data_IF_629027111827
#
_entry.id   IF_629027111827
#
_cell.length_a   1.000
_cell.length_b   1.000
_cell.length_c   1.000
_cell.angle_alpha   90.00
_cell.angle_beta   90.00
_cell.angle_gamma   90.00
#
_symmetry.space_group_name_H-M   'P 1'
#
loop_
_entity.id
_entity.type
_entity.pdbx_description
1 polymer ?
#
# COMPACT_ATOMS: atom_id res chain seq x y z
N UNK A 1 30.80 46.73 -47.10
CA UNK A 1 30.44 45.27 -46.96
C UNK A 1 31.14 44.41 -45.53
N UNK A 2 31.96 45.34 -44.67
CA UNK A 2 32.06 44.82 -43.46
C UNK A 2 31.03 44.07 -42.73
N UNK A 3 29.93 44.90 -42.24
CA UNK A 3 28.43 44.91 -41.38
C UNK A 3 27.84 43.58 -41.63
N UNK A 4 27.89 43.01 -42.74
CA UNK A 4 27.24 41.73 -43.48
C UNK A 4 28.10 40.75 -43.17
N UNK A 5 29.47 40.50 -43.73
CA UNK A 5 30.65 39.23 -42.70
C UNK A 5 30.92 39.42 -41.41
N UNK A 6 30.43 40.25 -40.60
CA UNK A 6 30.65 40.33 -38.96
C UNK A 6 28.78 39.40 -38.58
N UNK A 7 27.81 40.08 -39.15
CA UNK A 7 26.62 39.58 -38.91
C UNK A 7 26.49 38.16 -39.00
N UNK A 8 26.88 37.42 -40.63
CA UNK A 8 27.36 36.11 -40.64
C UNK A 8 28.02 35.31 -39.50
N UNK A 9 29.22 35.84 -39.53
CA UNK A 9 30.52 35.16 -38.37
C UNK A 9 29.14 35.19 -36.70
N UNK A 10 28.64 35.86 -36.60
CA UNK A 10 28.01 36.20 -35.00
C UNK A 10 26.81 35.21 -34.92
N UNK A 11 26.18 34.93 -36.48
CA UNK A 11 25.25 33.48 -36.83
C UNK A 11 25.76 32.52 -36.66
N UNK A 12 26.64 32.39 -37.32
CA UNK A 12 27.56 30.86 -37.20
C UNK A 12 27.86 30.65 -35.70
N UNK A 13 28.35 31.59 -35.18
CA UNK A 13 29.04 31.44 -33.13
C UNK A 13 27.70 30.86 -32.83
N UNK A 14 26.70 31.62 -32.92
CA UNK A 14 25.38 31.09 -32.06
C UNK A 14 24.58 29.51 -32.82
N UNK A 15 24.79 29.33 -33.89
CA UNK A 15 24.49 27.78 -34.68
C UNK A 15 25.54 26.99 -34.36
N UNK A 16 26.81 26.93 -34.33
CA UNK A 16 27.76 26.28 -33.20
C UNK A 16 27.34 26.00 -31.78
N UNK A 17 26.78 27.10 -31.08
CA UNK A 17 26.52 27.27 -29.23
C UNK A 17 25.43 26.21 -29.17
N UNK A 18 24.46 26.48 -29.93
CA UNK A 18 23.25 25.89 -30.65
C UNK A 18 23.80 24.37 -30.47
N UNK A 19 24.32 23.88 -31.30
CA UNK A 19 24.63 22.66 -31.72
C UNK A 19 25.62 21.96 -30.40
N UNK A 20 26.46 22.51 -29.90
CA UNK A 20 26.64 21.95 -28.94
C UNK A 20 25.97 22.11 -27.47
N UNK A 21 24.98 22.60 -26.74
CA UNK A 21 23.80 22.37 -26.59
C UNK A 21 22.95 21.03 -26.81
N UNK A 22 22.60 20.77 -28.16
CA UNK A 22 21.85 20.10 -28.44
C UNK A 22 22.35 18.80 -28.43
N UNK A 23 23.87 18.76 -28.74
CA UNK A 23 24.97 17.34 -28.48
C UNK A 23 24.70 16.95 -26.61
N UNK A 24 24.73 18.06 -25.92
CA UNK A 24 24.78 18.02 -24.25
C UNK A 24 23.54 17.30 -24.03
N UNK A 25 22.46 17.54 -24.88
CA UNK A 25 21.06 17.04 -24.45
C UNK A 25 21.01 15.24 -25.05
N UNK A 26 21.71 15.12 -26.07
CA UNK A 26 21.94 13.54 -26.87
C UNK A 26 22.61 12.55 -25.96
N UNK A 27 22.93 12.94 -24.93
CA UNK A 27 23.95 12.05 -23.96
C UNK A 27 23.02 10.80 -22.86
N UNK A 28 21.77 11.10 -23.15
CA UNK A 28 20.52 10.24 -22.47
C UNK A 28 20.63 8.85 -22.41
N UNK A 29 20.11 7.92 -20.82
CA UNK A 29 20.10 6.39 -21.12
C UNK A 29 18.98 6.31 -22.22
N UNK A 30 17.69 7.35 -22.42
CA UNK A 30 16.68 6.55 -23.30
C UNK A 30 17.36 6.48 -24.98
N UNK A 31 18.86 7.14 -25.71
CA UNK A 31 19.15 7.14 -26.43
C UNK A 31 19.75 5.76 -26.99
N UNK A 32 20.07 5.24 -25.34
CA UNK A 32 20.73 3.63 -25.53
C UNK A 32 20.28 2.61 -25.75
N UNK A 33 18.68 2.78 -25.64
CA UNK A 33 17.95 1.39 -25.55
C UNK A 33 17.71 0.93 -26.64
N UNK A 34 18.09 2.27 -28.20
CA UNK A 34 17.82 1.38 -29.21
C UNK A 34 18.93 1.19 -29.75
N UNK A 35 20.07 1.07 -29.50
CA UNK A 35 21.40 0.54 -29.98
C UNK A 35 22.13 -0.72 -28.77
N UNK A 36 20.91 -1.56 -28.88
CA UNK A 36 21.36 -3.42 -29.05
C UNK A 36 21.90 -3.50 -30.31
N UNK A 37 23.10 -3.78 -29.62
CA UNK A 37 24.19 -4.28 -30.63
C UNK A 37 23.53 -5.07 -31.73
N UNK A 38 23.43 -4.47 -33.06
CA UNK A 38 23.03 -4.69 -34.33
C UNK A 38 24.57 -4.54 -35.51
N UNK A 39 25.32 -5.34 -34.76
CA UNK A 39 26.62 -5.07 -35.88
C UNK A 39 26.03 -5.58 -36.84
N UNK A 40 25.09 -4.83 -38.07
CA UNK A 40 24.87 -5.33 -39.66
C UNK A 40 26.17 -5.14 -40.14
N UNK A 41 27.17 -5.89 -40.31
CA UNK A 41 28.32 -6.07 -41.41
C UNK A 41 27.27 -5.58 -43.23
N UNK A 42 28.13 -4.73 -43.12
CA UNK A 42 27.09 -4.52 -44.72
C UNK A 42 27.71 -5.11 -45.68
N UNK A 43 27.74 -6.17 -45.86
CA UNK A 43 28.27 -7.22 -47.28
C UNK A 43 26.77 -7.19 -47.94
N UNK A 44 27.00 -6.63 -48.71
CA UNK A 44 25.82 -6.43 -49.87
C UNK A 44 25.68 -7.47 -50.81
N UNK A 45 25.08 -8.46 -50.61
CA UNK A 45 24.77 -9.44 -51.36
C UNK A 45 23.10 -9.89 -51.55
N UNK A 46 22.73 -9.95 -53.02
CA UNK A 46 21.54 -9.93 -53.31
C UNK A 46 20.51 -10.07 -52.55
N UNK A 47 19.20 -9.52 -52.84
CA UNK A 47 18.22 -9.11 -52.13
C UNK A 47 16.91 -10.33 -52.50
N UNK A 48 16.93 -11.44 -51.52
CA UNK A 48 15.71 -11.91 -50.77
C UNK A 48 14.72 -11.32 -50.35
N UNK A 49 13.34 -11.58 -50.92
CA UNK A 49 12.42 -10.57 -50.52
C UNK A 49 12.05 -11.39 -49.06
N UNK A 50 11.85 -10.26 -48.14
CA UNK A 50 11.80 -10.87 -46.46
C UNK A 50 10.44 -10.85 -46.98
N UNK A 51 9.86 -11.88 -47.00
CA UNK A 51 8.28 -12.64 -46.31
C UNK A 51 7.67 -12.94 -44.92
N UNK A 52 7.73 -11.05 -44.59
CA UNK A 52 7.26 -11.04 -43.24
C UNK A 52 6.12 -11.83 -42.76
N UNK A 53 5.69 -12.31 -43.18
CA UNK A 53 4.44 -13.26 -42.72
C UNK A 53 5.08 -14.45 -42.51
N UNK A 54 6.05 -15.08 -43.13
CA UNK A 54 6.44 -16.52 -42.90
C UNK A 54 7.76 -16.45 -42.19
N UNK A 55 8.58 -15.88 -41.89
CA UNK A 55 9.99 -15.84 -41.28
C UNK A 55 9.45 -15.32 -40.42
N UNK A 56 10.11 -16.09 -39.07
CA UNK A 56 10.66 -16.21 -37.66
C UNK A 56 12.00 -14.86 -38.07
N UNK A 57 12.10 -13.24 -37.29
CA UNK A 57 12.58 -12.68 -37.67
C UNK A 57 13.80 -12.40 -36.52
N UNK A 58 14.97 -12.13 -36.65
CA UNK A 58 16.44 -12.62 -35.78
C UNK A 58 16.13 -12.12 -34.16
N UNK A 59 14.85 -10.89 -34.43
CA UNK A 59 14.66 -10.58 -32.65
C UNK A 59 13.80 -11.47 -32.01
N UNK A 60 13.08 -12.63 -32.75
CA UNK A 60 12.46 -13.23 -32.36
C UNK A 60 12.86 -14.78 -31.64
N UNK A 61 14.63 -14.71 -32.19
CA UNK A 61 15.29 -16.09 -32.08
C UNK A 61 16.05 -15.58 -30.01
N UNK A 62 16.10 -14.29 -30.34
CA UNK A 62 17.15 -13.89 -29.19
C UNK A 62 16.33 -13.99 -27.64
N UNK A 63 16.20 -14.86 -26.58
CA UNK A 63 15.72 -14.78 -25.11
C UNK A 63 15.94 -13.39 -24.57
N UNK A 64 14.74 -12.36 -24.48
CA UNK A 64 15.19 -11.51 -23.68
C UNK A 64 15.49 -11.37 -22.45
N UNK A 65 16.92 -10.59 -21.86
CA UNK A 65 17.57 -10.71 -21.00
C UNK A 65 16.78 -9.54 -20.05
N UNK A 66 16.16 -9.44 -19.42
CA UNK A 66 15.52 -7.90 -18.45
C UNK A 66 16.50 -7.85 -17.36
N UNK A 67 17.23 -7.13 -17.32
CA UNK A 67 18.05 -6.71 -16.37
C UNK A 67 17.29 -5.36 -15.65
N UNK A 68 16.06 -5.57 -14.80
CA UNK A 68 15.60 -4.56 -14.13
C UNK A 68 16.68 -3.82 -13.09
N UNK A 69 17.13 -2.96 -13.56
CA UNK A 69 18.09 -1.85 -12.83
C UNK A 69 17.11 -0.37 -13.35
N UNK A 70 16.25 -0.12 -12.47
CA UNK A 70 15.12 0.73 -12.02
C UNK A 70 16.21 1.91 -11.62
N UNK A 71 17.34 2.94 -12.88
CA UNK A 71 17.53 3.78 -13.03
C UNK A 71 16.64 4.84 -13.51
N UNK A 72 16.80 6.05 -12.36
CA UNK A 72 15.39 7.35 -12.65
C UNK A 72 16.26 8.15 -13.46
N UNK A 73 16.45 8.83 -14.27
CA UNK A 73 16.90 9.91 -15.03
C UNK A 73 16.16 11.06 -14.56
N UNK A 74 16.99 12.26 -13.43
CA UNK A 74 16.38 12.99 -13.40
C UNK A 74 16.22 14.62 -14.69
N UNK A 75 15.58 15.20 -14.67
CA UNK A 75 15.81 16.48 -15.72
C UNK A 75 16.72 16.80 -15.89
N UNK A 76 17.63 17.61 -17.10
CA UNK A 76 18.58 18.01 -17.28
C UNK A 76 18.84 19.21 -16.40
N UNK A 77 20.03 19.49 -15.49
CA UNK A 77 19.98 21.02 -14.87
C UNK A 77 21.35 21.40 -15.32
N UNK A 78 20.48 22.84 -15.29
CA UNK A 78 21.92 23.86 -15.73
C UNK A 78 22.69 24.75 -14.93
N UNK A 79 24.16 24.58 -14.38
CA UNK A 79 24.75 24.96 -13.56
C UNK A 79 25.06 26.51 -14.07
N UNK A 80 25.36 27.20 -12.95
CA UNK A 80 25.90 28.63 -13.15
C UNK A 80 26.87 28.82 -14.21
N UNK A 81 27.86 27.88 -14.79
CA UNK A 81 28.38 27.94 -15.57
C UNK A 81 28.01 27.51 -16.97
N UNK A 82 26.55 27.23 -17.00
CA UNK A 82 25.57 27.16 -18.32
C UNK A 82 25.83 26.26 -19.09
N UNK A 83 26.52 24.99 -18.27
CA UNK A 83 26.83 23.70 -18.79
C UNK A 83 25.31 22.78 -18.49
N UNK A 84 24.79 21.87 -18.91
CA UNK A 84 24.02 20.67 -18.65
C UNK A 84 24.22 19.89 -18.55
N UNK A 85 23.53 19.35 -17.24
CA UNK A 85 24.47 18.03 -16.25
C UNK A 85 23.30 17.25 -16.19
N UNK A 86 23.04 15.81 -16.43
CA UNK A 86 21.84 14.83 -16.16
C UNK A 86 22.43 14.24 -14.80
N UNK A 87 21.46 14.02 -13.97
CA UNK A 87 22.17 13.58 -12.66
C UNK A 87 21.44 12.29 -12.57
N UNK A 88 22.35 10.88 -12.60
CA UNK A 88 21.70 10.00 -12.58
C UNK A 88 21.12 9.33 -11.35
N UNK A 89 20.06 9.04 -10.54
CA UNK A 89 20.13 8.10 -9.26
C UNK A 89 19.37 7.21 -9.55
N UNK A 90 20.54 5.66 -8.62
CA UNK A 90 20.02 5.01 -8.70
C UNK A 90 18.64 4.61 -7.59
N UNK A 91 18.17 4.07 -7.75
CA UNK A 91 16.94 3.80 -6.53
C UNK A 91 17.56 2.38 -6.25
N UNK A 92 18.06 2.22 -4.98
CA UNK A 92 18.11 1.16 -4.34
C UNK A 92 16.62 0.69 -3.85
N UNK A 93 15.94 -0.37 -3.75
CA UNK A 93 14.80 -1.16 -3.56
C UNK A 93 15.04 -1.55 -1.85
N UNK A 94 14.67 -0.46 -0.50
CA UNK A 94 14.51 -1.53 0.32
C UNK A 94 13.99 -2.99 -0.21
N UNK A 95 15.03 -3.81 0.47
CA UNK A 95 13.95 -5.23 -0.01
C UNK A 95 13.13 -5.11 1.95
N UNK A 96 12.25 -5.31 1.23
CA UNK A 96 11.19 -6.04 2.17
C UNK A 96 11.51 -7.34 2.40
N UNK A 97 11.45 -7.88 3.74
CA UNK A 97 12.01 -9.34 3.87
C UNK A 97 11.42 -10.13 2.72
N UNK A 98 11.86 -10.94 2.12
CA UNK A 98 11.02 -12.26 1.71
C UNK A 98 11.68 -13.43 2.84
N UNK A 99 10.49 -13.84 3.82
CA UNK A 99 10.27 -14.65 4.56
C UNK A 99 10.67 -16.41 3.75
N UNK A 100 11.93 -16.81 4.39
CA UNK A 100 12.50 -18.08 3.94
C UNK A 100 11.74 -19.02 3.66
N UNK A 101 11.66 -20.17 3.35
CA UNK A 101 10.49 -21.54 3.14
C UNK A 101 10.46 -22.33 3.94
N UNK A 102 9.84 -23.20 5.35
CA UNK A 102 9.97 -23.66 6.37
C UNK A 102 10.34 -25.54 5.34
N UNK A 103 11.08 -26.03 6.42
CA UNK A 103 11.62 -27.09 6.36
C UNK A 103 11.22 -27.86 7.78
N UNK A 104 10.43 -28.61 7.78
CA UNK A 104 10.00 -30.26 8.53
C UNK A 104 10.15 -30.26 9.71
N UNK A 105 9.12 -31.35 10.05
CA UNK A 105 9.21 -32.85 11.12
C UNK A 105 8.37 -32.36 12.25
N UNK A 106 7.15 -32.85 12.64
CA UNK A 106 6.50 -33.87 13.60
C UNK A 106 6.78 -33.36 15.17
N UNK A 107 5.88 -33.43 15.67
CA UNK A 107 5.69 -33.76 17.01
C UNK A 107 3.83 -33.93 17.29
N UNK A 108 3.22 -34.94 17.84
CA UNK A 108 2.52 -35.43 18.06
C UNK A 108 2.04 -34.61 19.82
N UNK A 109 0.65 -34.61 19.79
CA UNK A 109 0.29 -34.58 21.73
C UNK A 109 0.01 -33.51 22.02
N UNK A 110 -1.34 -33.24 23.00
CA UNK A 110 -1.28 -32.42 23.83
C UNK A 110 -0.71 -32.71 25.22
N UNK A 111 -0.96 -32.11 26.53
CA UNK A 111 -1.13 -30.46 26.74
C UNK A 111 -0.48 -29.64 28.18
N UNK A 112 0.38 -29.11 27.89
CA UNK A 112 0.31 -28.10 29.40
C UNK A 112 1.15 -26.79 28.93
N UNK A 113 0.44 -25.36 30.50
CA UNK A 113 0.86 -24.83 31.02
C UNK A 113 2.04 -23.64 30.43
N UNK A 114 1.26 -22.52 30.44
CA UNK A 114 1.64 -21.07 31.40
C UNK A 114 3.40 -20.52 30.22
N UNK A 115 3.29 -19.67 29.35
CA UNK A 115 4.02 -18.31 30.01
C UNK A 115 3.59 -17.27 29.22
N UNK A 116 2.51 -16.49 30.41
CA UNK A 116 2.03 -14.84 30.29
C UNK A 116 3.10 -14.39 30.59
N UNK A 117 3.18 -13.23 29.20
CA UNK A 117 3.86 -11.85 29.12
C UNK A 117 3.53 -11.26 28.06
N UNK A 118 2.77 -9.62 28.91
CA UNK A 118 2.46 -8.67 28.43
C UNK A 118 1.34 -8.81 27.25
N UNK A 119 -0.14 -8.88 27.72
CA UNK A 119 -0.89 -7.81 27.48
C UNK A 119 -1.02 -7.11 28.77
N UNK A 120 -0.83 -6.11 29.14
CA UNK A 120 -1.14 -4.82 29.65
C UNK A 120 -2.81 -5.60 29.92
N UNK A 121 -3.03 -5.72 31.34
CA UNK A 121 -4.53 -5.18 32.35
C UNK A 121 -4.29 -3.79 32.02
N UNK A 122 -5.38 -2.97 31.10
CA UNK A 122 -6.32 -2.05 31.48
C UNK A 122 -6.68 -3.09 32.50
N UNK A 123 -6.19 -2.91 33.65
CA UNK A 123 -7.35 -2.97 35.05
C UNK A 123 -7.98 -1.78 35.18
N UNK A 124 -9.18 -2.31 35.61
CA UNK A 124 -10.25 -1.18 36.46
C UNK A 124 -8.88 -0.10 36.84
N UNK A 125 -9.23 0.57 36.12
CA UNK A 125 -8.80 2.35 36.30
C UNK A 125 -9.90 2.74 37.50
N UNK A 126 -9.80 2.50 38.75
CA UNK A 126 -10.21 2.64 39.60
C UNK A 126 -10.33 3.93 39.64
N UNK A 127 -10.16 4.97 39.07
CA UNK A 127 -9.23 6.79 39.34
C UNK A 127 -10.56 7.09 39.80
N UNK A 128 -11.72 7.13 40.01
CA UNK A 128 -13.01 7.41 40.32
C UNK A 128 -13.76 7.13 41.66
N UNK A 129 -12.87 6.92 42.62
CA UNK A 129 -13.46 7.10 43.96
C UNK A 129 -13.56 8.51 44.21
N UNK A 130 -13.81 9.56 44.01
CA UNK A 130 -13.77 10.94 43.95
C UNK A 130 -14.73 11.88 42.95
N UNK A 131 -15.19 10.87 41.85
CA UNK A 131 -16.35 11.43 41.85
C UNK A 131 -17.84 11.44 42.19
N UNK A 132 -18.49 12.21 41.56
CA UNK A 132 -20.13 12.49 42.25
C UNK A 132 -20.53 11.63 41.43
N UNK A 133 -22.02 10.51 42.14
CA UNK A 133 -22.69 9.66 40.54
C UNK A 133 -23.07 10.04 39.58
N UNK A 134 -23.11 11.46 39.61
CA UNK A 134 -24.12 12.10 38.65
C UNK A 134 -22.54 12.76 37.23
N UNK A 135 -21.44 13.08 37.56
CA UNK A 135 -20.54 13.24 36.93
C UNK A 135 -20.23 11.86 36.91
N UNK A 136 -20.07 10.98 36.79
CA UNK A 136 -19.67 9.48 36.34
C UNK A 136 -20.87 9.17 35.46
N UNK A 137 -22.09 9.28 35.68
CA UNK A 137 -22.94 9.15 34.30
C UNK A 137 -22.56 10.02 33.34
N UNK A 138 -22.67 11.32 33.71
CA UNK A 138 -21.97 12.11 32.50
C UNK A 138 -20.77 11.19 31.51
N UNK A 139 -19.72 11.17 32.54
CA UNK A 139 -18.54 10.92 31.88
C UNK A 139 -18.62 9.79 30.92
N UNK A 140 -19.74 8.48 31.71
CA UNK A 140 -19.99 7.35 30.57
C UNK A 140 -21.20 7.39 29.51
N UNK A 141 -21.79 8.41 29.65
CA UNK A 141 -22.62 9.00 28.57
C UNK A 141 -21.59 9.14 26.81
N UNK A 142 -20.48 10.42 27.74
CA UNK A 142 -19.69 11.31 27.13
C UNK A 142 -18.79 10.00 26.45
N UNK A 143 -18.41 8.74 26.90
CA UNK A 143 -17.29 7.89 25.95
C UNK A 143 -18.72 7.05 25.53
N UNK A 144 -19.53 6.54 25.82
CA UNK A 144 -20.03 5.65 25.09
C UNK A 144 -20.62 6.65 23.67
N UNK A 145 -20.88 7.72 23.76
CA UNK A 145 -21.19 8.96 22.37
C UNK A 145 -19.71 8.84 21.29
N UNK A 146 -18.63 9.04 21.94
CA UNK A 146 -17.54 9.12 21.52
C UNK A 146 -17.17 7.81 20.90
N UNK A 147 -17.40 6.44 21.88
CA UNK A 147 -17.07 5.11 20.84
C UNK A 147 -18.34 5.12 19.78
N UNK A 148 -19.50 5.51 19.76
CA UNK A 148 -20.44 5.07 18.83
C UNK A 148 -20.15 6.25 17.65
N UNK A 149 -19.77 7.78 17.74
CA UNK A 149 -19.38 8.51 16.36
C UNK A 149 -17.94 7.79 15.90
N UNK A 150 -17.26 7.58 16.75
CA UNK A 150 -16.14 6.54 16.08
C UNK A 150 -16.47 5.34 15.01
N UNK A 151 -17.46 4.90 15.53
CA UNK A 151 -18.12 3.51 15.06
C UNK A 151 -19.07 3.97 13.57
N UNK A 152 -19.15 4.99 13.57
CA UNK A 152 -20.42 5.17 12.70
C UNK A 152 -19.71 6.04 11.80
N UNK A 153 -18.04 6.42 12.10
CA UNK A 153 -17.54 7.36 10.85
C UNK A 153 -16.66 6.41 9.88
N UNK A 154 -15.73 5.58 10.91
CA UNK A 154 -15.42 4.51 9.97
C UNK A 154 -15.35 3.16 10.89
N UNK A 155 -16.53 1.82 10.15
CA UNK A 155 -16.72 0.57 11.00
C UNK A 155 -15.66 0.18 11.28
N UNK A 156 -14.69 -0.14 9.39
CA UNK A 156 -13.91 -1.25 9.64
C UNK A 156 -12.66 -0.67 10.36
N UNK A 157 -11.87 -0.38 10.46
CA UNK A 157 -10.78 0.66 11.75
C UNK A 157 -11.39 0.16 12.78
N UNK A 158 -12.26 1.07 13.30
CA UNK A 158 -13.15 0.93 14.76
C UNK A 158 -13.74 -0.06 15.44
N UNK A 159 -13.22 -1.11 14.98
CA UNK A 159 -13.90 -2.69 15.31
C UNK A 159 -13.74 -2.88 16.67
N UNK A 160 -12.56 -2.32 17.32
CA UNK A 160 -12.60 -2.23 18.70
C UNK A 160 -13.64 -1.57 19.80
N UNK A 161 -13.67 -1.00 19.64
CA UNK A 161 -15.00 0.41 19.76
C UNK A 161 -15.97 -0.43 19.95
N UNK A 162 -16.42 -0.97 18.92
CA UNK A 162 -17.65 -2.31 18.99
C UNK A 162 -17.36 -3.58 20.52
N UNK A 163 -16.51 -3.59 20.31
CA UNK A 163 -16.01 -4.50 21.20
C UNK A 163 -15.89 -4.29 23.07
N UNK A 164 -15.65 -3.03 22.94
CA UNK A 164 -15.65 -1.56 24.61
C UNK A 164 -17.12 -1.75 24.81
N UNK A 165 -17.68 -0.85 23.64
CA UNK A 165 -19.47 -1.22 24.30
C UNK A 165 -20.02 -2.67 24.52
N UNK A 166 -19.89 -3.52 23.84
CA UNK A 166 -19.82 -4.78 24.42
C UNK A 166 -19.74 -5.31 25.91
N UNK A 167 -18.43 -4.42 26.05
CA UNK A 167 -18.05 -5.23 27.29
C UNK A 167 -18.50 -4.13 28.22
N UNK A 168 -19.00 -2.83 28.43
CA UNK A 168 -19.65 -2.03 28.74
C UNK A 168 -21.02 -2.31 29.03
N UNK A 169 -21.47 -3.06 27.91
CA UNK A 169 -23.28 -3.91 28.16
C UNK A 169 -22.88 -4.94 29.05
N UNK A 170 -22.20 -5.71 29.49
CA UNK A 170 -22.09 -6.73 30.53
C UNK A 170 -21.21 -6.45 31.68
N UNK A 171 -21.06 -4.85 32.06
CA UNK A 171 -20.68 -4.48 33.04
C UNK A 171 -21.84 -4.90 34.13
N UNK A 172 -21.46 -5.04 35.77
CA UNK A 172 -22.37 -5.15 36.65
C UNK A 172 -23.02 -3.60 37.05
N UNK A 173 -22.47 -2.93 36.23
CA UNK A 173 -23.25 -1.39 36.60
C UNK A 173 -24.48 -1.27 35.43
N UNK A 174 -25.57 -1.20 36.70
CA UNK A 174 -26.96 -1.65 35.74
C UNK A 174 -26.95 -0.48 35.09
N UNK A 175 -26.64 0.96 35.34
CA UNK A 175 -27.00 1.78 34.55
C UNK A 175 -25.92 2.24 33.14
N UNK A 176 -24.52 1.67 33.51
CA UNK A 176 -23.97 1.30 32.26
C UNK A 176 -24.20 0.18 31.17
N UNK A 177 -24.33 -0.62 31.83
CA UNK A 177 -25.05 -1.78 31.07
C UNK A 177 -26.59 -1.33 30.16
N UNK A 178 -27.53 -0.81 30.83
CA UNK A 178 -28.59 -0.29 29.73
C UNK A 178 -28.37 0.52 28.99
N UNK A 179 -27.76 1.63 29.43
CA UNK A 179 -27.31 2.47 28.66
C UNK A 179 -26.22 2.18 27.30
N UNK A 180 -25.47 1.21 27.41
CA UNK A 180 -24.41 0.48 26.37
C UNK A 180 -25.65 -0.14 25.35
N UNK A 181 -26.31 -1.03 25.83
CA UNK A 181 -27.31 -1.87 25.40
C UNK A 181 -28.23 -0.78 24.09
N UNK A 182 -29.08 0.14 25.16
CA UNK A 182 -29.79 1.31 24.55
C UNK A 182 -28.72 2.25 23.06
N UNK A 183 -27.71 2.19 23.53
CA UNK A 183 -27.09 2.82 22.40
C UNK A 183 -26.49 1.73 21.59
N UNK A 184 -26.28 0.38 21.22
CA UNK A 184 -25.81 -0.42 20.49
C UNK A 184 -26.87 -0.86 19.19
N UNK A 185 -28.21 -0.77 19.94
CA UNK A 185 -29.33 -1.08 18.80
C UNK A 185 -29.57 -0.26 17.55
N UNK A 186 -29.39 1.19 17.49
CA UNK A 186 -29.11 1.83 16.72
C UNK A 186 -28.33 2.12 15.88
N UNK A 187 -26.81 1.57 16.51
CA UNK A 187 -25.49 1.53 15.98
C UNK A 187 -25.72 0.53 15.03
N UNK A 188 -26.21 -1.05 15.63
CA UNK A 188 -26.14 -1.91 14.82
C UNK A 188 -27.31 -2.32 13.63
N UNK A 189 -28.17 -1.15 13.56
CA UNK A 189 -29.35 -0.45 12.34
C UNK A 189 -28.24 0.42 11.10
N UNK A 190 -27.40 1.03 11.92
CA UNK A 190 -26.87 1.66 10.94
C UNK A 190 -25.85 1.22 9.79
N UNK A 191 -25.18 0.53 11.05
CA UNK A 191 -23.85 -0.55 10.40
C UNK A 191 -24.57 -2.37 9.76
N UNK A 192 -25.39 -2.18 9.45
CA UNK A 192 -26.04 -3.51 8.86
C UNK A 192 -26.14 -3.69 7.56
N UNK A 193 -25.09 -4.18 6.67
CA UNK A 193 -24.96 -4.10 5.60
C UNK A 193 -26.38 -5.05 4.57
N UNK A 194 -26.65 -4.44 4.19
CA UNK A 194 -27.82 -4.68 3.05
C UNK A 194 -27.89 -6.28 2.34
N UNK A 195 -26.79 -6.85 2.07
CA UNK A 195 -26.48 -8.67 2.03
C UNK A 195 -26.11 -9.37 3.60
N UNK A 196 -26.45 -10.22 3.11
CA UNK A 196 -26.44 -11.31 4.50
C UNK A 196 -25.03 -11.91 4.51
N UNK A 197 -24.56 -11.61 5.93
CA UNK A 197 -23.37 -11.70 6.50
C UNK A 197 -23.53 -13.14 7.26
N UNK A 198 -22.69 -13.82 7.30
CA UNK A 198 -22.54 -15.54 7.65
C UNK A 198 -20.60 -15.45 8.25
N UNK A 199 -20.57 -16.69 9.27
CA UNK A 199 -19.44 -17.34 9.75
C UNK A 199 -18.65 -17.68 8.58
N UNK A 200 -17.10 -17.24 8.76
CA UNK A 200 -16.24 -18.06 7.14
C UNK A 200 -15.98 -19.08 7.79
N UNK A 201 -15.94 -20.00 6.60
CA UNK A 201 -15.40 -21.34 6.82
C UNK A 201 -13.63 -21.40 7.15
N UNK A 202 -13.21 -22.55 7.87
CA UNK A 202 -11.90 -22.60 7.72
C UNK A 202 -11.37 -22.82 6.16
N UNK A 203 -11.93 -23.37 5.37
CA UNK A 203 -11.53 -22.91 3.68
C UNK A 203 -11.07 -21.34 3.48
N UNK A 204 -12.02 -20.77 3.73
CA UNK A 204 -12.17 -19.08 3.43
C UNK A 204 -11.30 -18.01 3.91
N UNK A 205 -11.04 -18.95 5.27
CA UNK A 205 -10.06 -18.35 6.18
C UNK A 205 -8.73 -17.90 5.94
N UNK A 206 -8.36 -19.50 4.98
CA UNK A 206 -6.92 -19.62 4.69
C UNK A 206 -6.61 -19.09 3.31
N UNK A 207 -7.49 -18.56 2.53
CA UNK A 207 -7.42 -17.84 1.27
C UNK A 207 -6.51 -16.84 1.36
N UNK A 208 -5.85 -16.65 0.49
CA UNK A 208 -4.94 -15.11 0.16
C UNK A 208 -5.37 -14.01 -0.32
N UNK A 209 -5.96 -13.00 0.46
CA UNK A 209 -6.80 -12.20 -0.13
C UNK A 209 -6.07 -10.86 -0.09
N UNK A 210 -6.68 -9.98 -0.96
CA UNK A 210 -6.09 -8.57 -1.54
C UNK A 210 -6.38 -7.79 0.31
N UNK A 211 -5.81 -7.15 0.60
CA UNK A 211 -5.64 -6.11 1.79
C UNK A 211 -7.13 -5.52 2.33
N UNK A 212 -8.08 -4.89 1.99
CA UNK A 212 -9.06 -4.76 1.62
C UNK A 212 -10.04 -5.93 1.78
N UNK A 213 -10.37 -6.55 1.31
CA UNK A 213 -11.02 -7.59 1.37
C UNK A 213 -10.78 -8.16 3.25
N UNK A 214 -9.59 -8.54 3.74
CA UNK A 214 -9.25 -9.00 4.72
C UNK A 214 -9.66 -8.35 5.74
N UNK A 215 -10.22 -6.71 5.29
CA UNK A 215 -10.20 -5.97 6.16
C UNK A 215 -12.14 -5.89 6.42
N UNK A 216 -12.45 -6.17 5.43
CA UNK A 216 -13.92 -5.91 4.91
C UNK A 216 -14.40 -7.96 5.98
N UNK A 217 -13.69 -8.57 5.26
CA UNK A 217 -14.00 -10.23 6.21
C UNK A 217 -13.60 -9.98 7.47
N UNK A 218 -12.95 -9.58 8.35
CA UNK A 218 -12.39 -9.32 9.57
C UNK A 218 -13.56 -8.46 10.03
N UNK A 219 -14.28 -7.71 9.82
CA UNK A 219 -15.23 -6.54 10.16
C UNK A 219 -16.53 -7.52 10.46
N UNK A 220 -17.01 -8.07 9.01
CA UNK A 220 -18.09 -9.07 9.23
C UNK A 220 -18.01 -10.09 10.45
N UNK A 221 -17.08 -10.53 10.22
CA UNK A 221 -16.94 -11.69 11.23
C UNK A 221 -16.88 -11.11 12.66
N UNK A 222 -16.15 -10.11 13.12
CA UNK A 222 -16.53 -9.19 14.27
C UNK A 222 -18.21 -8.77 14.74
N UNK A 223 -18.58 -8.23 13.18
CA UNK A 223 -20.36 -8.25 13.61
C UNK A 223 -20.87 -9.33 13.72
N UNK A 224 -20.92 -10.41 13.24
CA UNK A 224 -21.79 -11.86 13.25
C UNK A 224 -21.85 -11.74 14.63
N UNK A 225 -19.98 -12.18 14.89
CA UNK A 225 -19.52 -12.76 16.67
C UNK A 225 -20.58 -11.80 17.73
N UNK A 226 -20.42 -10.61 17.56
CA UNK A 226 -20.95 -9.46 18.36
C UNK A 226 -22.32 -9.50 18.59
N UNK A 227 -22.70 -9.25 17.52
CA UNK A 227 -24.70 -9.50 17.31
C UNK A 227 -25.38 -11.24 17.92
N UNK A 228 -24.71 -12.01 17.25
CA UNK A 228 -24.76 -13.70 18.30
C UNK A 228 -24.59 -13.65 19.44
N UNK A 229 -23.07 -12.98 20.51
CA UNK A 229 -23.38 -12.95 22.10
C UNK A 229 -24.22 -11.93 22.18
N UNK A 230 -24.68 -10.80 21.71
CA UNK A 230 -25.86 -9.89 22.66
C UNK A 230 -27.50 -10.42 22.44
N UNK A 231 -27.71 -11.12 21.35
CA UNK A 231 -28.58 -12.32 21.03
C UNK A 231 -29.15 -13.46 22.47
N UNK A 232 -28.11 -14.02 22.39
CA UNK A 232 -28.03 -15.21 23.07
C UNK A 232 -27.81 -14.70 24.86
N UNK A 233 -28.03 -13.53 25.04
CA UNK A 233 -27.82 -13.54 26.22
C UNK A 233 -29.75 -12.56 27.09
#
# INVERSE_FOLDING_TARGET
MAKRKSKQQDLEKKKKLKQSQDEQLSTGLFNNVGQGQHQGDDDDEEGDEIDWDNQEMDYELIPRKITTKKTIEALPIKKSDGTIERVVREVEEEEEPEEEPELENDVENEPSKQENKENKEEGDIDTDDTLTPQEKLIQTKEEIAELGSKLIEDPEENIVCLTRLRKMSESKNFMTSQLSILALIPIFKSLAPSYKIRPLTDTEKREKVSREIAKLRNFEQNLVIIIKLTLNY
#
